data_IF_295100380624
#
_entry.id   IF_295100380624
#
_cell.length_a   1.000
_cell.length_b   1.000
_cell.length_c   1.000
_cell.angle_alpha   90.00
_cell.angle_beta   90.00
_cell.angle_gamma   90.00
#
_symmetry.space_group_name_H-M   'P 1'
#
loop_
_entity.id
_entity.type
_entity.pdbx_description
1 polymer ?
#
# COMPACT_ATOMS: atom_id res chain seq x y z
N UNK A 1 16.84 31.62 3.70
CA UNK A 1 16.53 30.56 4.12
C UNK A 1 15.45 29.97 3.85
N UNK A 2 14.82 29.80 3.29
CA UNK A 2 12.79 29.54 3.59
C UNK A 2 12.73 27.94 3.68
N UNK A 3 12.83 27.77 4.55
CA UNK A 3 12.09 26.58 5.39
C UNK A 3 11.14 25.88 4.77
N UNK A 4 10.58 25.36 3.77
CA UNK A 4 9.77 24.73 3.26
C UNK A 4 9.11 23.85 4.06
N UNK A 5 8.64 24.26 5.23
CA UNK A 5 7.64 23.06 5.72
C UNK A 5 6.62 22.78 5.10
N UNK A 6 7.65 21.40 4.23
CA UNK A 6 6.60 19.97 3.35
C UNK A 6 6.25 19.60 4.75
N UNK A 7 4.42 20.25 4.87
CA UNK A 7 3.69 19.27 5.52
C UNK A 7 3.81 17.93 4.92
N UNK A 8 4.17 16.68 5.00
CA UNK A 8 3.88 15.42 4.38
C UNK A 8 2.82 15.44 4.40
N UNK A 9 2.27 14.87 3.50
CA UNK A 9 0.68 14.26 3.17
C UNK A 9 0.88 12.87 4.55
N UNK A 10 -0.18 12.91 5.07
CA UNK A 10 -0.40 11.72 5.83
C UNK A 10 -1.71 10.64 5.51
N UNK A 11 -1.26 9.46 5.18
CA UNK A 11 -2.56 8.70 5.11
C UNK A 11 -2.15 7.60 6.23
N UNK A 12 -3.80 6.83 6.96
CA UNK A 12 -3.54 5.89 7.36
C UNK A 12 -3.54 4.56 6.86
N UNK A 13 -3.54 3.60 7.13
CA UNK A 13 -3.63 2.34 6.71
C UNK A 13 -5.29 1.97 6.02
N UNK A 14 -5.81 2.48 6.78
CA UNK A 14 -7.90 2.18 6.35
C UNK A 14 -7.62 3.35 5.31
N UNK A 15 -6.95 3.82 4.69
CA UNK A 15 -7.82 4.88 3.97
C UNK A 15 -6.65 3.85 2.49
N UNK A 16 -6.05 3.59 2.64
CA UNK A 16 -4.85 3.04 1.54
C UNK A 16 -5.41 1.57 1.55
N UNK A 17 -5.12 0.68 2.45
CA UNK A 17 -5.82 -1.04 2.51
C UNK A 17 -7.57 -1.08 2.07
N UNK A 18 -8.18 -1.03 1.50
CA UNK A 18 -9.35 -0.85 1.26
C UNK A 18 -9.95 -2.19 1.21
N UNK A 19 -10.71 -3.00 1.20
CA UNK A 19 -11.66 -3.96 0.46
C UNK A 19 -11.78 -3.59 -0.90
N UNK A 20 -11.56 -4.97 -1.63
CA UNK A 20 -11.81 -4.85 -2.90
C UNK A 20 -10.72 -3.62 -3.82
N UNK A 21 -9.39 -3.39 -2.75
CA UNK A 21 -7.90 -3.13 -3.15
C UNK A 21 -7.71 -4.48 -4.10
N UNK A 22 -7.28 -3.77 -5.24
CA UNK A 22 -6.19 -5.00 -6.34
C UNK A 22 -4.90 -4.72 -6.54
N UNK A 23 -3.86 -5.82 -5.99
CA UNK A 23 -2.97 -5.63 -6.13
C UNK A 23 -2.39 -6.45 -7.45
N UNK A 24 -1.97 -5.36 -8.51
CA UNK A 24 -1.77 -5.95 -10.00
C UNK A 24 -0.23 -6.51 -9.52
N UNK A 25 0.96 -6.06 -8.84
CA UNK A 25 1.86 -6.69 -9.05
C UNK A 25 2.99 -6.31 -7.71
N UNK A 26 3.61 -7.35 -7.27
CA UNK A 26 4.88 -7.04 -5.92
C UNK A 26 6.42 -7.13 -6.31
N UNK A 27 7.04 -6.62 -5.73
CA UNK A 27 8.57 -6.82 -6.13
C UNK A 27 9.54 -6.53 -4.28
N UNK A 28 10.21 -6.59 -4.53
CA UNK A 28 11.26 -6.86 -3.83
C UNK A 28 12.49 -5.40 -4.42
N UNK A 29 13.43 -4.69 -3.05
CA UNK A 29 14.25 -4.20 -3.13
C UNK A 29 14.63 -4.56 -2.25
N UNK A 30 15.93 -6.03 -2.57
CA UNK A 30 16.83 -6.13 -1.41
C UNK A 30 17.68 -4.91 -0.70
N UNK A 31 18.27 -3.99 -1.84
CA UNK A 31 19.68 -2.99 -1.42
C UNK A 31 19.03 -2.44 0.13
N UNK A 32 17.32 -1.90 -0.15
CA UNK A 32 16.41 -1.32 0.75
C UNK A 32 15.80 -1.89 1.72
N UNK A 33 15.68 -2.57 1.76
CA UNK A 33 14.53 -3.93 2.73
C UNK A 33 13.18 -3.57 2.41
N UNK A 34 12.85 -3.21 1.38
CA UNK A 34 11.88 -2.67 0.73
C UNK A 34 11.07 -3.79 0.26
N UNK A 35 9.35 -4.03 0.59
CA UNK A 35 8.72 -4.34 -0.23
C UNK A 35 7.59 -3.54 -1.14
N UNK A 36 7.41 -3.46 -2.00
CA UNK A 36 6.59 -3.06 -3.43
C UNK A 36 5.77 -3.47 -3.88
N UNK A 37 4.12 -3.00 -3.90
CA UNK A 37 3.32 -3.15 -4.34
C UNK A 37 2.63 -2.09 -4.96
N UNK A 38 2.54 -2.59 -6.73
CA UNK A 38 1.68 -1.96 -7.68
C UNK A 38 0.48 -2.07 -7.33
N UNK A 39 -0.75 -1.21 -7.11
CA UNK A 39 -1.83 -1.03 -6.30
C UNK A 39 -3.15 -0.53 -7.15
N UNK A 40 -4.23 -0.48 -7.04
CA UNK A 40 -5.11 0.33 -7.47
C UNK A 40 -5.78 1.02 -5.88
N UNK A 41 -5.27 1.68 -5.71
CA UNK A 41 -6.05 3.16 -4.58
C UNK A 41 -7.02 3.09 -4.69
N UNK A 42 -8.33 3.02 -4.27
CA UNK A 42 -9.51 3.39 -3.55
C UNK A 42 -9.30 4.42 -3.12
N UNK A 43 -9.21 6.03 -3.53
CA UNK A 43 -9.49 7.26 -2.89
C UNK A 43 -10.74 7.23 -1.84
N UNK A 44 -11.93 6.98 -3.07
CA UNK A 44 -13.36 6.63 -2.57
C UNK A 44 -14.09 6.18 -2.99
N UNK A 45 -15.23 5.75 -2.37
CA UNK A 45 -16.26 4.81 -2.92
C UNK A 45 -17.60 5.55 -2.56
N UNK A 46 -17.99 5.48 -2.87
CA UNK A 46 -19.60 6.40 -2.53
C UNK A 46 -20.91 5.28 -3.10
N UNK A 47 -22.15 5.18 -2.43
CA UNK A 47 -23.59 5.03 -2.85
C UNK A 47 -24.02 5.45 -3.82
N UNK A 48 -24.15 5.95 -4.72
CA UNK A 48 -25.57 6.93 -5.30
C UNK A 48 -26.07 5.95 -6.47
N UNK A 49 -27.44 5.94 -6.59
CA UNK A 49 -28.52 5.88 -7.19
C UNK A 49 -28.53 4.18 -7.43
N UNK A 50 -28.47 3.42 -6.46
CA UNK A 50 -28.90 1.61 -6.00
C UNK A 50 -27.39 1.20 -6.38
N UNK A 51 -26.33 2.18 -6.90
CA UNK A 51 -24.76 1.68 -7.42
C UNK A 51 -23.60 1.96 -6.61
N UNK A 52 -22.14 1.60 -6.22
CA UNK A 52 -21.77 2.37 -6.04
C UNK A 52 -20.27 3.16 -7.10
N UNK A 53 -19.79 4.06 -7.17
CA UNK A 53 -18.76 4.78 -7.81
C UNK A 53 -17.88 4.67 -7.06
N UNK A 54 -16.55 4.79 -7.92
CA UNK A 54 -15.37 4.54 -7.41
C UNK A 54 -14.69 5.72 -7.62
N UNK A 55 -13.82 6.15 -6.70
CA UNK A 55 -12.11 7.18 -7.52
C UNK A 55 -10.88 6.14 -7.01
N UNK A 56 -10.50 6.01 -8.63
CA UNK A 56 -9.49 4.69 -8.25
C UNK A 56 -7.88 5.65 -8.70
N UNK A 57 -6.80 5.49 -8.17
CA UNK A 57 -5.76 5.69 -8.56
C UNK A 57 -4.39 5.43 -8.63
N UNK A 58 -4.32 4.85 -9.91
CA UNK A 58 -2.92 4.01 -9.92
C UNK A 58 -1.75 4.44 -9.13
N UNK A 59 -0.85 3.62 -7.98
CA UNK A 59 0.00 3.94 -7.31
C UNK A 59 0.72 2.38 -6.73
N UNK A 60 1.91 3.34 -6.29
CA UNK A 60 3.09 2.04 -5.92
C UNK A 60 2.87 2.29 -4.41
N UNK A 61 2.85 1.38 -3.14
CA UNK A 61 2.70 1.35 -2.32
C UNK A 61 4.00 0.25 -1.99
N UNK A 62 5.08 1.47 -0.73
CA UNK A 62 6.32 0.84 -0.59
C UNK A 62 6.78 0.57 0.70
N UNK A 63 6.87 -0.31 1.28
CA UNK A 63 7.15 -0.51 2.75
C UNK A 63 8.59 -0.64 3.15
N UNK A 64 8.81 -0.02 4.16
CA UNK A 64 10.06 -0.22 4.35
C UNK A 64 10.67 -0.62 6.09
N UNK A 65 11.87 -1.08 5.56
CA UNK A 65 12.69 -2.06 6.68
C UNK A 65 11.72 -3.41 6.61
N UNK A 66 11.68 -3.99 5.42
CA UNK A 66 10.76 -5.22 5.48
C UNK A 66 11.30 -6.85 6.53
N UNK A 67 11.06 -7.51 6.64
CA UNK A 67 11.79 -8.64 7.46
C UNK A 67 10.53 -9.78 7.49
N UNK A 68 10.79 -10.81 7.69
CA UNK A 68 9.87 -12.05 7.45
C UNK A 68 8.45 -12.53 6.90
N UNK A 69 8.78 -12.03 5.85
CA UNK A 69 7.77 -12.15 4.40
C UNK A 69 7.23 -13.25 4.10
N UNK A 70 5.92 -13.46 4.36
CA UNK A 70 5.59 -14.96 4.04
C UNK A 70 4.21 -14.36 2.94
N UNK A 71 4.33 -15.00 2.30
CA UNK A 71 3.27 -15.43 1.17
C UNK A 71 2.44 -17.01 1.02
N UNK A 72 0.85 -16.75 1.55
CA UNK A 72 0.10 -18.06 1.57
C UNK A 72 -1.08 -17.39 0.70
N UNK A 73 -0.50 -17.54 -0.32
CA UNK A 73 -1.71 -17.58 -1.52
C UNK A 73 -1.98 -18.55 -2.61
N UNK A 74 -3.20 -18.86 -2.93
CA UNK A 74 -3.33 -19.51 -4.16
C UNK A 74 -4.02 -19.02 -5.32
N UNK A 75 -3.61 -18.42 -6.20
CA UNK A 75 -4.06 -17.28 -7.36
C UNK A 75 -3.37 -18.00 -8.25
N UNK A 76 -4.57 -17.30 -9.51
CA UNK A 76 -4.06 -17.47 -10.71
C UNK A 76 -3.42 -16.06 -11.16
N UNK A 77 -4.10 -15.06 -10.70
CA UNK A 77 -4.04 -13.68 -11.89
C UNK A 77 -4.13 -12.37 -10.77
N UNK A 78 -4.35 -12.70 -9.77
CA UNK A 78 -5.12 -11.35 -8.86
C UNK A 78 -4.48 -11.67 -7.90
N UNK A 79 -4.24 -10.44 -6.74
CA UNK A 79 -4.43 -10.70 -5.21
C UNK A 79 -5.45 -9.25 -4.80
N UNK A 80 -6.57 -9.58 -4.45
CA UNK A 80 -7.65 -8.51 -3.80
C UNK A 80 -7.46 -8.39 -2.38
N UNK A 81 -7.18 -7.41 -1.90
CA UNK A 81 -6.99 -7.09 -0.39
C UNK A 81 -8.73 -7.02 0.14
N UNK A 82 -9.03 -8.12 0.98
CA UNK A 82 -10.41 -7.87 2.26
C UNK A 82 -10.19 -6.90 3.08
N UNK A 83 -8.95 -7.73 3.95
CA UNK A 83 -8.73 -6.60 5.20
C UNK A 83 -7.46 -6.82 5.72
N UNK A 84 -6.95 -6.36 6.34
CA UNK A 84 -5.88 -6.51 6.90
C UNK A 84 -5.40 -6.38 8.31
N UNK A 85 -5.06 -6.66 9.24
CA UNK A 85 -4.67 -6.74 10.10
C UNK A 85 -3.21 -6.32 11.15
N UNK A 86 -2.77 -5.18 11.54
CA UNK A 86 -1.64 -4.83 12.37
C UNK A 86 -1.88 -6.28 13.99
N UNK A 87 -0.86 -7.02 13.66
CA UNK A 87 -0.66 -8.12 14.44
C UNK A 87 0.28 -8.02 15.83
N UNK A 88 0.93 -7.54 15.67
CA UNK A 88 1.92 -6.95 16.45
C UNK A 88 2.94 -5.56 16.46
N UNK A 89 3.26 -4.97 17.90
CA UNK A 89 3.93 -3.93 17.43
C UNK A 89 5.45 -4.07 18.60
N UNK A 90 6.46 -3.86 17.78
CA UNK A 90 7.61 -4.48 18.66
C UNK A 90 8.58 -3.47 18.66
N UNK A 91 9.76 -3.26 19.35
CA UNK A 91 10.58 -2.28 19.07
C UNK A 91 11.64 -3.24 18.07
N UNK A 92 11.85 -2.56 16.79
CA UNK A 92 12.58 -3.14 15.67
C UNK A 92 13.94 -4.00 16.14
N UNK A 93 14.31 -4.70 15.68
CA UNK A 93 15.67 -6.23 15.95
C UNK A 93 16.76 -5.23 15.76
N UNK A 94 16.96 -4.34 14.29
CA UNK A 94 17.89 -3.34 13.39
C UNK A 94 17.72 -2.19 14.41
N UNK A 95 17.05 -1.46 15.16
CA UNK A 95 17.09 -0.66 15.94
C UNK A 95 18.80 0.60 15.74
N UNK A 96 19.47 0.02 15.94
CA UNK A 96 20.80 1.39 15.61
C UNK A 96 21.25 1.52 14.29
N UNK A 97 20.61 1.05 13.39
CA UNK A 97 20.56 1.36 11.90
C UNK A 97 19.89 1.97 11.79
N UNK A 98 18.53 2.18 12.15
CA UNK A 98 16.84 2.91 12.02
C UNK A 98 17.02 4.28 12.71
N UNK A 99 18.17 4.37 13.35
CA UNK A 99 17.99 5.37 14.45
C UNK A 99 16.90 5.77 15.29
N UNK A 100 16.34 7.05 15.51
CA UNK A 100 14.94 7.25 15.88
C UNK A 100 13.73 6.32 15.90
N UNK A 101 14.03 5.44 15.23
CA UNK A 101 12.46 4.56 14.48
C UNK A 101 11.91 3.71 15.81
N UNK A 102 10.67 4.19 16.16
CA UNK A 102 10.40 4.18 17.70
C UNK A 102 9.39 2.44 17.08
N UNK A 103 8.97 1.93 15.77
CA UNK A 103 7.92 0.40 16.09
C UNK A 103 8.51 -0.09 14.82
N UNK A 104 8.59 -1.45 14.84
CA UNK A 104 8.10 -2.43 13.96
C UNK A 104 6.82 -2.81 14.17
N UNK A 105 5.99 -3.13 12.93
CA UNK A 105 4.63 -3.59 12.68
C UNK A 105 5.00 -5.07 12.24
N UNK A 106 4.04 -5.60 12.86
CA UNK A 106 3.81 -7.35 12.28
C UNK A 106 2.38 -6.92 11.44
N UNK A 107 2.22 -6.80 9.84
CA UNK A 107 1.40 -6.60 9.29
C UNK A 107 0.54 -7.77 8.42
N UNK A 108 -1.03 -8.12 8.47
CA UNK A 108 -1.49 -9.46 8.02
C UNK A 108 -2.14 -8.70 6.70
N UNK A 109 -1.65 -9.09 5.70
CA UNK A 109 -2.59 -8.29 4.33
C UNK A 109 -3.56 -9.86 4.05
N UNK A 110 -4.91 -9.95 4.65
CA UNK A 110 -6.05 -10.88 4.08
C UNK A 110 -6.40 -10.31 2.89
N UNK A 111 -6.23 -11.35 2.14
CA UNK A 111 -6.56 -11.09 0.79
C UNK A 111 -7.27 -12.21 0.25
N UNK A 112 -8.58 -12.24 -0.41
CA UNK A 112 -9.53 -13.65 -1.06
C UNK A 112 -8.25 -14.47 -1.56
N UNK A 113 -7.23 -14.57 -1.89
CA UNK A 113 -6.68 -15.45 -2.39
C UNK A 113 -5.60 -16.38 -1.55
N UNK A 114 -5.78 -15.42 0.12
CA UNK A 114 -4.64 -16.15 0.99
C UNK A 114 -4.30 -15.04 1.82
N UNK A 115 -3.32 -14.70 2.16
CA UNK A 115 -2.74 -14.11 3.25
C UNK A 115 -1.32 -13.47 2.47
N UNK A 116 -0.90 -12.25 3.25
CA UNK A 116 0.32 -11.97 3.30
C UNK A 116 1.37 -11.40 4.15
N UNK A 117 2.10 -11.68 4.97
CA UNK A 117 2.18 -10.94 6.45
C UNK A 117 4.01 -10.65 5.94
N UNK A 118 4.23 -9.53 6.90
CA UNK A 118 5.48 -8.86 6.78
C UNK A 118 5.75 -8.19 8.50
N UNK A 119 6.79 -7.75 8.25
CA UNK A 119 7.70 -6.69 9.36
C UNK A 119 7.62 -6.04 9.10
N UNK A 120 7.33 -4.66 9.13
CA UNK A 120 7.73 -3.01 8.69
C UNK A 120 8.04 -1.73 9.70
N UNK A 121 8.36 -0.72 9.54
CA UNK A 121 8.55 0.51 10.44
C UNK A 121 7.19 1.14 9.72
N UNK A 122 7.20 1.21 8.61
CA UNK A 122 6.20 1.97 7.80
C UNK A 122 6.44 2.19 6.61
N UNK A 123 6.02 3.01 5.50
CA UNK A 123 5.97 2.68 4.07
C UNK A 123 5.54 4.25 3.61
N UNK A 124 5.25 4.38 2.43
CA UNK A 124 5.12 5.32 1.45
C UNK A 124 4.34 5.14 0.32
N UNK A 125 3.37 5.98 -0.08
CA UNK A 125 2.39 5.43 -0.94
C UNK A 125 2.69 6.69 -2.02
N UNK A 126 2.92 6.29 -3.10
CA UNK A 126 3.19 6.79 -4.55
C UNK A 126 2.06 6.89 -5.24
N UNK A 127 1.53 8.35 -5.59
CA UNK A 127 0.43 8.23 -6.73
C UNK A 127 1.00 8.75 -7.81
N UNK A 128 0.70 7.48 -8.74
CA UNK A 128 1.29 7.58 -9.91
C UNK A 128 0.57 8.67 -11.46
N UNK A 129 -0.63 8.54 -11.19
CA UNK A 129 -1.63 9.72 -12.19
C UNK A 129 -2.84 10.09 -11.43
N UNK A 130 -3.65 10.45 -12.14
CA UNK A 130 -4.80 10.83 -11.92
C UNK A 130 -5.75 9.76 -11.25
N UNK A 131 -6.86 10.84 -10.76
CA UNK A 131 -7.60 9.70 -10.42
C UNK A 131 -8.94 9.38 -11.51
N UNK A 132 -9.36 7.61 -11.76
CA UNK A 132 -10.30 7.47 -12.25
C UNK A 132 -11.64 7.39 -11.61
N UNK A 133 -12.36 7.69 -12.31
CA UNK A 133 -13.92 7.86 -11.85
C UNK A 133 -15.13 7.02 -12.60
N UNK A 134 -15.40 6.13 -11.93
CA UNK A 134 -16.43 4.92 -12.28
C UNK A 134 -16.98 3.82 -11.47
N UNK A 135 -17.89 2.77 -11.78
CA UNK A 135 -17.84 1.43 -11.41
C UNK A 135 -17.43 0.34 -10.92
N UNK A 136 -15.85 0.54 -11.51
CA UNK A 136 -15.30 -0.38 -10.33
C UNK A 136 -14.49 0.26 -9.52
N UNK A 137 -14.02 -0.84 -8.77
CA UNK A 137 -12.76 -0.67 -8.03
C UNK A 137 -11.50 -0.89 -8.41
N UNK A 138 -11.32 -0.96 -9.72
CA UNK A 138 -10.24 -1.50 -10.05
C UNK A 138 -10.10 -1.43 -11.75
N UNK A 139 -8.91 -0.92 -12.41
CA UNK A 139 -8.62 -0.43 -13.36
C UNK A 139 -7.80 -1.79 -14.46
N UNK A 140 -8.30 -1.85 -15.78
CA UNK A 140 -7.36 -2.50 -15.98
C UNK A 140 -6.51 -1.93 -16.72
N UNK A 141 -5.30 -3.05 -17.02
CA UNK A 141 -3.92 -2.75 -17.23
C UNK A 141 -3.88 -1.41 -18.34
N UNK A 142 -4.76 -1.67 -19.08
CA UNK A 142 -4.78 -0.68 -20.24
C UNK A 142 -4.88 0.63 -19.67
N UNK A 143 -6.17 0.80 -18.89
CA UNK A 143 -6.91 2.18 -18.29
C UNK A 143 -5.47 2.76 -17.53
N UNK A 144 -5.09 1.86 -16.48
CA UNK A 144 -3.74 2.61 -15.25
C UNK A 144 -2.84 2.74 -15.91
N UNK A 145 -2.79 2.13 -17.12
CA UNK A 145 -1.11 3.01 -18.03
C UNK A 145 -0.07 1.56 -17.58
N UNK A 146 -0.79 0.18 -17.03
CA UNK A 146 0.72 -0.88 -17.55
C UNK A 146 0.66 -0.86 -15.63
N UNK A 147 1.47 -1.97 -16.07
CA UNK A 147 2.10 -1.93 -14.13
C UNK A 147 3.49 -1.18 -13.90
N UNK A 148 3.81 -1.13 -12.52
CA UNK A 148 5.04 -0.11 -12.41
C UNK A 148 5.26 -0.62 -10.72
N UNK A 149 6.56 -0.79 -10.74
CA UNK A 149 7.00 -1.14 -9.04
C UNK A 149 7.65 0.64 -8.77
N UNK A 150 7.96 1.67 -9.69
CA UNK A 150 8.86 2.31 -9.38
C UNK A 150 7.58 3.67 -8.48
N UNK A 151 8.58 4.11 -7.81
CA UNK A 151 7.99 5.00 -6.09
C UNK A 151 7.72 6.49 -6.81
N UNK A 152 6.95 6.66 -7.75
CA UNK A 152 6.56 7.93 -8.83
C UNK A 152 5.50 9.29 -8.57
N UNK A 153 5.36 9.69 -8.42
CA UNK A 153 4.16 10.88 -7.64
C UNK A 153 3.91 11.29 -7.31
N UNK A 154 3.20 11.83 -6.66
CA UNK A 154 2.58 12.52 -5.27
C UNK A 154 3.09 11.10 -4.09
N UNK A 155 3.68 12.01 -2.67
CA UNK A 155 3.72 11.06 -2.05
C UNK A 155 3.39 11.47 -0.71
N UNK A 156 2.61 10.21 -0.19
CA UNK A 156 2.07 10.60 1.44
C UNK A 156 2.76 9.24 2.36
N UNK A 157 3.15 9.78 3.26
CA UNK A 157 3.31 8.84 4.45
C UNK A 157 2.18 8.20 5.00
N UNK A 158 2.62 6.55 5.20
CA UNK A 158 2.01 5.96 5.34
C UNK A 158 2.09 5.69 7.15
N UNK A 159 0.55 6.35 8.03
CA UNK A 159 0.55 6.03 9.43
C UNK A 159 0.33 4.34 9.72
N UNK A 160 0.69 3.93 10.86
CA UNK A 160 0.37 2.86 11.53
C UNK A 160 -0.07 3.17 12.80
N UNK A 161 -1.16 2.67 13.16
CA UNK A 161 -1.58 2.95 14.71
C UNK A 161 -1.92 1.93 15.29
#
# INVERSE_FOLDING_TARGET
MNDLNQTSNKLGLDDILKHDTLIHSFGFNPEKYQLILDLDWIVKAEFKSGTYEYQVSPSTLVWDNVWDVQFDLATNLSITIDDFNVLMRSTPNNVRYLGDASYEYLISLECLEGTIQFRTIGGKLYKRSRDYVGMNSSLSVKDRGGFSLQPIGETFDVVIE
#
